data_IF_772430776805
#
_entry.id   IF_772430776805
#
_cell.length_a   1.000
_cell.length_b   1.000
_cell.length_c   1.000
_cell.angle_alpha   90.00
_cell.angle_beta   90.00
_cell.angle_gamma   90.00
#
_symmetry.space_group_name_H-M   'P 1'
#
loop_
_entity.id
_entity.type
_entity.pdbx_description
1 polymer ?
#
# COMPACT_ATOMS: atom_id res chain seq x y z
N UNK A 1 -34.04 -7.53 -13.32
CA UNK A 1 -33.18 -8.01 -12.41
C UNK A 1 -31.90 -8.69 -12.63
N UNK A 2 -30.59 -7.59 -13.04
CA UNK A 2 -29.62 -7.45 -13.72
C UNK A 2 -28.56 -7.99 -13.38
N UNK A 3 -28.46 -9.17 -13.62
CA UNK A 3 -27.34 -10.49 -13.47
C UNK A 3 -25.75 -9.14 -13.75
N UNK A 4 -25.38 -8.78 -12.85
CA UNK A 4 -24.03 -8.00 -12.89
C UNK A 4 -23.24 -9.66 -12.82
N UNK A 5 -22.62 -9.49 -13.70
CA UNK A 5 -21.45 -10.63 -14.36
C UNK A 5 -20.29 -10.47 -13.63
N UNK A 6 -20.33 -10.84 -12.13
CA UNK A 6 -18.86 -11.04 -11.24
C UNK A 6 -17.53 -11.83 -11.89
N UNK A 7 -16.51 -11.50 -12.63
CA UNK A 7 -15.40 -11.28 -13.30
C UNK A 7 -14.95 -12.46 -11.88
N UNK A 8 -14.44 -13.56 -11.70
CA UNK A 8 -13.72 -14.60 -11.11
C UNK A 8 -12.30 -14.97 -11.69
N UNK A 9 -11.34 -14.60 -10.40
CA UNK A 9 -10.15 -15.06 -11.07
C UNK A 9 -9.40 -16.52 -10.09
N UNK A 10 -8.80 -17.02 -10.75
CA UNK A 10 -8.72 -18.30 -9.58
C UNK A 10 -10.47 -18.71 -8.46
N UNK A 11 -11.42 -18.95 -8.71
CA UNK A 11 -12.13 -18.84 -7.52
C UNK A 11 -12.53 -17.94 -6.99
N UNK A 12 -12.36 -17.04 -7.15
CA UNK A 12 -11.79 -15.67 -5.84
C UNK A 12 -12.59 -14.89 -6.65
N UNK A 13 -13.61 -14.31 -6.29
CA UNK A 13 -14.33 -12.93 -6.69
C UNK A 13 -13.65 -11.66 -6.80
N UNK A 14 -13.31 -10.85 -7.86
CA UNK A 14 -12.06 -10.16 -7.69
C UNK A 14 -12.96 -9.01 -7.02
N UNK A 15 -14.11 -8.91 -6.97
CA UNK A 15 -14.79 -7.83 -5.66
C UNK A 15 -14.46 -8.02 -4.46
N UNK A 16 -14.27 -9.51 -4.36
CA UNK A 16 -13.90 -9.73 -2.90
C UNK A 16 -12.20 -9.58 -2.07
N UNK A 17 -11.59 -9.62 -3.41
CA UNK A 17 -9.92 -9.28 -3.31
C UNK A 17 -9.41 -8.22 -2.94
N UNK A 18 -10.88 -7.15 -3.60
CA UNK A 18 -9.95 -5.66 -3.21
C UNK A 18 -11.20 -4.92 -2.21
N UNK A 19 -11.88 -5.76 -1.24
CA UNK A 19 -12.77 -5.43 -0.62
C UNK A 19 -12.02 -5.08 0.97
N UNK A 20 -12.37 -3.38 1.22
CA UNK A 20 -11.34 -2.24 1.69
C UNK A 20 -12.58 -2.66 3.48
N UNK A 21 -13.36 -3.10 3.50
CA UNK A 21 -13.17 -3.98 5.10
C UNK A 21 -12.60 -4.87 5.65
N UNK A 22 -11.84 -5.69 4.67
CA UNK A 22 -10.72 -6.92 4.78
C UNK A 22 -9.64 -5.62 5.38
N UNK A 23 -9.44 -4.98 4.51
CA UNK A 23 -8.23 -3.91 4.97
C UNK A 23 -8.23 -3.21 6.67
N UNK A 24 -9.51 -2.78 7.03
CA UNK A 24 -9.46 -2.12 7.51
C UNK A 24 -9.95 -3.05 8.92
N UNK A 25 -9.90 -4.86 8.65
CA UNK A 25 -9.46 -5.32 9.89
C UNK A 25 -8.06 -5.37 9.83
N UNK A 26 -7.04 -4.92 8.77
CA UNK A 26 -5.42 -5.17 8.94
C UNK A 26 -5.07 -4.11 9.78
N UNK A 27 -5.79 -2.95 10.38
CA UNK A 27 -5.13 -1.67 11.11
C UNK A 27 -6.11 -2.17 12.28
N UNK A 28 -6.28 -2.96 13.31
CA UNK A 28 -7.29 -2.80 14.49
C UNK A 28 -6.33 -2.66 15.79
N UNK A 29 -5.51 -1.90 16.17
CA UNK A 29 -5.02 -1.49 17.45
C UNK A 29 -5.03 -1.66 18.44
N UNK A 30 -6.46 -1.66 18.45
CA UNK A 30 -7.10 -2.89 19.93
C UNK A 30 -6.93 -4.25 20.06
N UNK A 31 -6.92 -4.70 18.55
CA UNK A 31 -6.62 -6.22 18.50
C UNK A 31 -5.05 -6.62 18.89
N UNK A 32 -4.62 -7.66 20.01
CA UNK A 32 -3.21 -7.52 20.07
C UNK A 32 -2.72 -8.63 19.20
N UNK A 33 -3.65 -9.67 18.32
CA UNK A 33 -2.88 -10.52 17.44
C UNK A 33 -2.05 -9.74 16.73
N UNK A 34 -0.80 -10.38 16.29
CA UNK A 34 0.11 -9.58 15.39
C UNK A 34 -0.55 -10.63 13.94
N UNK A 35 -0.88 -11.74 13.98
CA UNK A 35 -1.41 -12.56 13.06
C UNK A 35 -2.89 -12.32 12.89
N UNK A 36 -3.74 -11.94 11.93
CA UNK A 36 -5.19 -11.72 11.86
C UNK A 36 -4.95 -12.81 10.62
N UNK A 37 -6.43 -14.36 10.86
CA UNK A 37 -6.72 -14.80 9.54
C UNK A 37 -7.22 -13.93 8.27
N UNK A 38 -6.50 -14.27 7.19
CA UNK A 38 -7.12 -14.04 6.23
C UNK A 38 -8.75 -14.15 5.88
N UNK A 39 -9.45 -13.05 5.88
CA UNK A 39 -11.25 -13.65 5.28
C UNK A 39 -11.36 -13.98 4.14
N UNK A 40 -10.44 -14.17 2.88
CA UNK A 40 -10.37 -14.73 1.93
C UNK A 40 -9.20 -15.36 1.83
N UNK A 41 -9.56 -17.00 1.67
CA UNK A 41 -8.27 -17.80 1.55
C UNK A 41 -7.31 -18.39 2.74
N UNK A 42 -6.32 -19.15 2.34
CA UNK A 42 -5.53 -19.83 3.03
C UNK A 42 -4.52 -19.18 3.88
N UNK A 43 -4.23 -18.37 5.23
CA UNK A 43 -3.05 -17.49 5.56
C UNK A 43 -3.29 -16.67 6.57
N UNK A 44 -2.28 -16.52 6.98
CA UNK A 44 -2.16 -14.70 8.18
C UNK A 44 -2.10 -13.70 7.57
N UNK A 45 -2.57 -12.35 7.67
CA UNK A 45 -2.68 -11.26 7.65
C UNK A 45 -1.74 -10.63 8.94
N UNK A 46 -1.02 -9.59 8.44
CA UNK A 46 -0.05 -8.81 9.70
C UNK A 46 -1.15 -7.41 9.90
N UNK A 47 -1.27 -7.58 11.83
CA UNK A 47 -2.09 -6.36 12.27
C UNK A 47 -1.14 -5.72 12.15
N UNK A 48 -1.05 -4.63 11.60
CA UNK A 48 -0.46 -3.16 11.20
C UNK A 48 -0.19 -2.85 12.75
N UNK A 49 -2.03 -2.21 13.11
CA UNK A 49 -2.00 -1.79 14.59
C UNK A 49 -1.60 -2.41 15.63
N UNK A 50 -1.50 -3.33 15.68
CA UNK A 50 -0.98 -4.38 16.71
C UNK A 50 0.54 -4.22 16.85
N UNK A 51 1.29 -4.15 15.61
CA UNK A 51 2.22 -4.29 15.51
C UNK A 51 3.26 -2.18 16.09
N UNK A 52 2.41 -1.82 15.79
CA UNK A 52 2.65 -0.29 15.93
C UNK A 52 2.31 0.02 17.47
N UNK A 53 1.64 -0.61 17.73
CA UNK A 53 0.89 -0.59 19.29
C UNK A 53 2.28 -1.22 20.08
N UNK A 54 2.63 -2.29 19.70
CA UNK A 54 4.32 -3.01 20.03
C UNK A 54 5.31 -2.30 20.04
N UNK A 55 5.58 -1.44 19.39
CA UNK A 55 6.30 -0.43 18.87
C UNK A 55 6.43 0.61 19.65
N UNK A 56 5.52 0.66 20.35
CA UNK A 56 5.13 2.56 21.05
C UNK A 56 4.41 3.33 20.56
N UNK A 57 4.19 2.78 19.23
CA UNK A 57 3.90 4.08 18.25
C UNK A 57 2.70 4.77 18.01
N UNK A 58 1.77 3.81 18.36
CA UNK A 58 -0.08 4.26 18.68
C UNK A 58 0.09 3.66 20.46
N UNK A 59 -1.19 4.29 20.82
CA UNK A 59 -1.77 3.26 21.84
C UNK A 59 -3.58 2.45 21.25
N UNK A 60 -3.04 1.11 21.84
CA UNK A 60 -4.37 0.43 21.33
C UNK A 60 -5.91 0.90 21.06
N UNK A 61 -6.20 2.53 21.89
CA UNK A 61 -7.56 3.09 22.05
C UNK A 61 -7.14 4.00 20.43
N UNK A 62 -6.15 4.28 20.38
CA UNK A 62 -6.13 5.21 18.85
C UNK A 62 -6.65 4.58 17.64
N UNK A 63 -8.02 4.40 17.40
CA UNK A 63 -8.42 3.97 16.24
C UNK A 63 -8.47 5.14 15.14
N UNK A 64 -8.52 4.39 14.10
CA UNK A 64 -8.19 5.37 12.80
C UNK A 64 -9.45 5.89 12.17
N UNK A 65 -10.52 5.14 12.68
CA UNK A 65 -12.56 6.14 12.55
C UNK A 65 -12.30 7.40 13.48
N UNK A 66 -11.71 7.33 14.68
CA UNK A 66 -11.98 8.34 15.39
C UNK A 66 -11.41 9.49 15.24
N UNK A 67 -9.93 9.38 14.79
CA UNK A 67 -9.29 10.59 14.30
C UNK A 67 -9.01 10.78 12.94
N UNK A 68 -10.54 10.51 12.18
CA UNK A 68 -10.89 10.74 11.21
C UNK A 68 -11.06 12.24 10.47
N UNK A 69 -12.07 12.70 11.79
CA UNK A 69 -12.44 14.20 12.02
C UNK A 69 -10.83 14.80 12.15
N UNK A 70 -10.37 14.59 12.90
CA UNK A 70 -9.00 15.72 13.17
C UNK A 70 -8.09 15.53 11.85
N UNK A 71 -8.44 14.30 11.01
CA UNK A 71 -7.34 14.55 9.51
C UNK A 71 -7.35 15.83 9.06
N UNK A 72 -6.31 17.03 9.10
CA UNK A 72 -6.34 18.17 8.56
C UNK A 72 -6.22 18.02 6.70
N UNK A 73 -7.47 18.89 6.45
CA UNK A 73 -7.80 18.75 5.03
C UNK A 73 -6.73 18.75 4.12
N UNK A 74 -5.52 18.98 4.25
CA UNK A 74 -4.18 19.00 3.50
C UNK A 74 -3.27 17.78 3.11
N UNK A 75 -3.65 17.26 4.21
CA UNK A 75 -3.33 15.42 4.35
C UNK A 75 -4.09 14.78 3.75
N UNK A 76 -5.56 15.00 4.51
CA UNK A 76 -6.40 14.11 3.12
C UNK A 76 -6.19 14.29 2.00
N UNK A 77 -6.03 15.29 1.21
CA UNK A 77 -5.68 15.93 -0.33
C UNK A 77 -5.06 15.16 -0.47
N UNK A 78 -3.62 15.05 -0.10
CA UNK A 78 -2.11 14.73 -0.56
C UNK A 78 -2.21 12.95 -0.54
N UNK A 79 -2.90 12.72 0.59
CA UNK A 79 -3.25 10.94 0.68
C UNK A 79 -3.73 10.87 -0.71
N UNK A 80 -4.99 11.87 -1.00
CA UNK A 80 -6.27 11.18 -2.13
C UNK A 80 -5.38 11.26 -3.24
N UNK A 81 -4.90 12.40 -3.50
CA UNK A 81 -3.94 12.80 -5.31
C UNK A 81 -2.79 11.69 -4.87
N UNK A 82 -2.07 11.15 -3.50
CA UNK A 82 -0.73 10.41 -4.11
C UNK A 82 -0.43 9.04 -4.71
N UNK A 83 -1.47 8.57 -4.56
CA UNK A 83 -1.52 7.54 -5.58
C UNK A 83 -1.73 6.87 -6.67
N UNK A 84 -2.46 8.40 -7.43
CA UNK A 84 -2.68 8.43 -8.77
C UNK A 84 -1.09 9.30 -9.19
N UNK A 85 -0.64 10.18 -8.43
CA UNK A 85 0.83 10.48 -8.81
C UNK A 85 1.50 9.70 -8.76
N UNK A 86 1.55 8.78 -7.75
CA UNK A 86 2.46 7.55 -8.25
C UNK A 86 2.28 6.34 -9.25
N UNK A 87 1.41 6.17 -9.64
CA UNK A 87 0.56 5.68 -10.82
C UNK A 87 1.29 5.82 -11.78
N UNK A 88 1.03 6.93 -11.89
CA UNK A 88 1.18 7.81 -13.49
C UNK A 88 3.31 7.59 -13.39
N UNK A 89 3.71 8.27 -12.43
CA UNK A 89 5.43 8.04 -12.14
C UNK A 89 5.74 6.50 -12.62
N UNK A 90 4.84 5.72 -11.94
CA UNK A 90 5.22 4.51 -12.50
C UNK A 90 4.88 4.10 -13.82
N UNK A 91 4.16 4.19 -14.35
CA UNK A 91 3.90 4.17 -15.41
C UNK A 91 4.98 4.98 -16.54
N UNK A 92 5.20 5.98 -16.45
CA UNK A 92 6.23 6.97 -17.11
C UNK A 92 7.10 6.22 -17.43
N UNK A 93 7.53 5.63 -15.80
CA UNK A 93 9.16 5.27 -15.83
C UNK A 93 9.20 3.70 -16.64
N UNK A 94 8.25 3.03 -16.49
CA UNK A 94 7.48 1.65 -17.49
C UNK A 94 7.43 1.79 -18.72
N UNK A 95 7.06 2.87 -19.23
CA UNK A 95 7.21 3.22 -20.62
C UNK A 95 8.73 3.62 -21.31
N UNK A 96 9.09 4.33 -20.51
CA UNK A 96 10.47 4.78 -20.84
C UNK A 96 11.20 3.30 -21.06
N UNK A 97 11.43 2.87 -20.22
CA UNK A 97 11.84 1.44 -20.01
C UNK A 97 11.75 0.39 -20.76
N UNK A 98 10.44 0.63 -21.07
CA UNK A 98 10.24 -0.63 -22.32
C UNK A 98 10.67 -0.31 -23.92
N UNK A 99 11.49 0.65 -23.87
CA UNK A 99 11.98 1.19 -24.83
C UNK A 99 13.63 0.90 -25.09
N UNK A 100 13.88 -0.34 -25.73
CA UNK A 100 15.33 -0.10 -26.36
C UNK A 100 16.36 -1.67 -25.30
N UNK A 101 15.69 -2.18 -24.63
CA UNK A 101 16.61 -3.23 -24.15
C UNK A 101 16.15 -4.57 -23.55
N UNK A 102 16.80 -5.73 -23.38
CA UNK A 102 16.16 -6.42 -22.41
C UNK A 102 16.18 -6.17 -20.76
N UNK A 103 15.57 -6.25 -20.48
CA UNK A 103 15.31 -6.23 -18.72
C UNK A 103 15.76 -7.41 -18.29
N UNK A 104 16.71 -7.31 -16.47
CA UNK A 104 16.20 -8.21 -15.62
C UNK A 104 14.72 -8.93 -15.47
N UNK A 105 14.16 -9.80 -15.30
CA UNK A 105 12.89 -10.29 -15.27
C UNK A 105 13.12 -11.71 -14.51
N UNK A 106 12.02 -11.84 -13.67
CA UNK A 106 12.17 -12.93 -12.34
C UNK A 106 12.88 -13.01 -11.63
N UNK A 107 12.83 -13.11 -10.43
CA UNK A 107 13.98 -13.39 -9.46
C UNK A 107 14.20 -14.43 -8.53
N UNK A 108 15.16 -15.19 -8.17
CA UNK A 108 15.37 -16.16 -7.36
C UNK A 108 15.50 -15.11 -5.67
N UNK A 109 15.33 -16.47 -4.99
CA UNK A 109 15.57 -16.11 -3.62
C UNK A 109 17.01 -15.67 -3.02
N UNK A 110 17.80 -15.47 -3.73
CA UNK A 110 18.72 -14.60 -3.34
C UNK A 110 18.92 -13.02 -3.80
N UNK A 111 17.42 -12.77 -4.56
CA UNK A 111 17.76 -11.46 -5.53
C UNK A 111 18.10 -11.30 -6.58
N UNK A 112 18.68 -12.42 -7.18
CA UNK A 112 19.49 -12.48 -8.96
C UNK A 112 18.51 -12.92 -9.87
N UNK A 113 19.04 -12.20 -11.01
CA UNK A 113 17.99 -12.32 -12.09
C UNK A 113 17.84 -13.85 -12.66
N UNK A 114 16.62 -14.28 -13.22
CA UNK A 114 16.69 -15.58 -13.79
C UNK A 114 16.99 -15.37 -15.15
N UNK A 115 16.73 -14.20 -15.83
CA UNK A 115 16.80 -14.51 -17.44
C UNK A 115 17.10 -12.73 -17.31
N UNK A 116 16.85 -12.02 -18.85
CA UNK A 116 16.48 -10.98 -19.31
C UNK A 116 15.52 -10.85 -20.73
N UNK A 117 14.25 -10.05 -20.57
CA UNK A 117 13.12 -10.21 -21.51
C UNK A 117 13.32 -8.83 -22.18
N UNK A 118 12.50 -8.87 -23.05
CA UNK A 118 12.35 -7.66 -23.49
C UNK A 118 11.48 -6.18 -22.92
N UNK A 119 11.95 -5.31 -22.97
CA UNK A 119 11.69 -4.63 -21.66
C UNK A 119 9.62 -4.19 -21.49
N UNK A 120 9.03 -4.27 -22.77
CA UNK A 120 7.50 -4.25 -22.47
C UNK A 120 7.04 -5.23 -21.45
N UNK A 121 7.57 -6.75 -21.32
CA UNK A 121 7.41 -8.00 -20.95
C UNK A 121 7.99 -7.71 -19.45
N UNK A 122 9.16 -7.06 -19.48
CA UNK A 122 9.53 -6.81 -17.66
C UNK A 122 8.68 -5.59 -17.10
N UNK A 123 8.31 -4.39 -17.70
CA UNK A 123 7.87 -3.34 -16.99
C UNK A 123 6.17 -3.36 -17.46
N UNK A 124 5.55 -3.98 -17.81
CA UNK A 124 4.11 -3.94 -17.75
C UNK A 124 3.20 -4.82 -17.06
N UNK A 125 3.85 -5.50 -15.95
CA UNK A 125 2.87 -6.00 -14.77
C UNK A 125 3.30 -4.91 -13.77
N UNK A 126 4.71 -3.92 -13.36
CA UNK A 126 4.54 -3.32 -12.71
C UNK A 126 3.23 -1.89 -12.89
N UNK A 127 3.41 -1.50 -14.13
CA UNK A 127 2.33 -0.50 -14.46
C UNK A 127 1.17 -1.23 -14.42
N UNK A 128 0.65 -2.07 -14.74
CA UNK A 128 -0.78 -2.72 -14.35
C UNK A 128 -0.93 -3.11 -12.97
N UNK A 129 -0.16 -2.94 -12.58
CA UNK A 129 -0.65 -3.27 -10.58
C UNK A 129 -0.43 -2.03 -10.23
N UNK A 130 0.51 -0.78 -10.37
CA UNK A 130 0.45 0.64 -10.12
C UNK A 130 -0.99 1.36 -10.07
N UNK A 131 -1.31 0.97 -11.75
CA UNK A 131 -2.84 1.48 -11.82
C UNK A 131 -4.07 0.61 -11.23
N UNK A 132 -3.93 -0.21 -11.03
CA UNK A 132 -5.01 -1.13 -9.88
C UNK A 132 -5.01 -1.06 -8.79
N UNK A 133 -3.61 -0.69 -8.05
CA UNK A 133 -3.83 -0.09 -6.72
C UNK A 133 -4.11 1.54 -6.66
N UNK A 134 -4.12 2.58 -7.59
CA UNK A 134 -4.45 3.59 -7.82
C UNK A 134 -5.86 3.81 -7.92
N UNK A 135 -6.26 2.68 -8.77
CA UNK A 135 -7.91 2.69 -8.63
C UNK A 135 -8.58 2.15 -7.63
N UNK A 136 -8.26 1.14 -6.85
CA UNK A 136 -8.86 0.68 -5.85
C UNK A 136 -8.75 2.02 -4.45
N UNK A 137 -7.62 3.28 -4.90
CA UNK A 137 -8.42 3.84 -3.65
C UNK A 137 -9.08 5.05 -4.17
N UNK A 138 -10.05 5.15 -5.51
CA UNK A 138 -10.77 5.78 -5.60
C UNK A 138 -11.96 4.95 -5.94
N UNK A 139 -12.41 3.33 -5.69
CA UNK A 139 -13.39 3.18 -5.48
C UNK A 139 -13.78 3.58 -3.32
N UNK A 140 -12.19 3.08 -3.00
CA UNK A 140 -12.42 3.22 -1.24
C UNK A 140 -13.11 4.70 -1.00
N UNK A 141 -13.24 5.67 -1.84
CA UNK A 141 -13.70 6.86 -1.40
C UNK A 141 -14.56 6.94 -1.49
N UNK A 142 -15.61 6.14 -2.31
CA UNK A 142 -17.09 6.29 -2.01
C UNK A 142 -17.40 4.74 -1.51
N UNK A 143 -16.75 4.68 -0.84
CA UNK A 143 -17.40 3.72 0.27
C UNK A 143 -16.86 4.07 1.76
N UNK A 144 -15.76 5.27 1.70
CA UNK A 144 -14.97 5.88 3.09
C UNK A 144 -14.13 5.61 3.93
N UNK A 145 -13.44 4.72 3.14
CA UNK A 145 -12.07 4.20 3.96
C UNK A 145 -10.55 4.79 2.98
N UNK A 146 -10.56 6.07 2.98
CA UNK A 146 -9.54 6.89 1.93
C UNK A 146 -8.04 6.74 2.25
N UNK A 147 -7.97 6.66 3.56
CA UNK A 147 -6.47 7.00 4.13
C UNK A 147 -5.75 5.73 3.81
N UNK A 148 -6.53 4.35 4.64
CA UNK A 148 -5.91 3.25 4.47
C UNK A 148 -5.83 2.51 3.06
N UNK A 149 -6.88 2.62 2.21
CA UNK A 149 -6.53 2.41 0.91
C UNK A 149 -5.60 2.64 0.04
N UNK A 150 -5.16 4.94 0.73
CA UNK A 150 -4.12 4.99 -0.09
C UNK A 150 -2.82 4.56 0.78
N UNK A 151 -2.73 4.52 1.95
CA UNK A 151 -1.66 3.86 2.45
C UNK A 151 -1.13 2.57 1.65
N UNK A 152 -2.20 1.14 1.47
CA UNK A 152 -1.65 0.33 0.75
C UNK A 152 -0.97 0.15 -0.64
N UNK A 153 -1.96 1.32 -1.43
CA UNK A 153 -1.62 1.96 -2.77
C UNK A 153 -0.43 1.95 -2.68
N UNK A 154 -0.01 3.23 -1.90
CA UNK A 154 1.29 3.68 -2.21
C UNK A 154 2.60 2.32 -1.86
N UNK A 155 2.24 1.86 -0.83
CA UNK A 155 3.29 0.23 -0.67
C UNK A 155 3.33 -0.89 -1.84
N UNK A 156 2.22 -0.61 -2.91
CA UNK A 156 2.82 -1.98 -3.53
C UNK A 156 2.98 -0.52 -4.78
N UNK A 157 2.60 0.58 -4.90
CA UNK A 157 3.41 1.40 -6.10
C UNK A 157 5.03 1.80 -5.51
N UNK A 158 5.36 1.46 -4.46
CA UNK A 158 6.86 1.64 -3.86
C UNK A 158 7.42 0.44 -3.95
N UNK A 159 6.82 -0.88 -4.20
CA UNK A 159 7.57 -2.00 -4.38
C UNK A 159 7.72 -2.05 -6.06
N UNK A 160 6.21 -1.80 -6.01
CA UNK A 160 6.33 -1.75 -8.06
C UNK A 160 7.47 -0.76 -8.71
N UNK A 161 7.95 -0.03 -7.97
CA UNK A 161 8.90 0.93 -8.57
C UNK A 161 10.13 0.55 -7.95
N UNK A 162 10.55 -0.26 -7.04
CA UNK A 162 11.84 -0.79 -6.72
C UNK A 162 12.41 -1.87 -7.81
N UNK A 163 11.18 -2.55 -7.98
CA UNK A 163 11.37 -4.13 -8.88
C UNK A 163 12.02 -3.32 -9.91
N UNK A 164 10.88 -2.14 -10.98
CA UNK A 164 11.49 -1.57 -12.16
C UNK A 164 12.53 -1.11 -11.99
N UNK A 165 12.99 -0.51 -10.73
CA UNK A 165 14.81 -0.01 -10.59
C UNK A 165 15.32 -1.42 -10.56
N UNK A 166 15.14 -2.62 -10.04
CA UNK A 166 15.57 -3.84 -9.95
C UNK A 166 15.90 -3.99 -11.42
N UNK A 167 14.96 -3.98 -11.86
CA UNK A 167 14.83 -4.86 -13.34
C UNK A 167 16.01 -3.99 -14.33
N UNK A 168 16.28 -2.54 -14.17
CA UNK A 168 17.39 -2.04 -14.74
C UNK A 168 18.57 -2.10 -14.61
N UNK A 169 18.81 -2.31 -13.04
CA UNK A 169 20.25 -2.29 -12.35
C UNK A 169 21.06 -3.51 -12.03
N UNK A 170 20.09 -4.47 -12.32
CA UNK A 170 20.56 -5.51 -11.86
C UNK A 170 21.49 -6.60 -13.13
N UNK A 171 22.36 -7.38 -12.67
CA UNK A 171 23.32 -7.50 -13.93
C UNK A 171 23.51 -9.47 -13.56
N UNK A 172 23.36 -10.19 -14.50
CA UNK A 172 23.78 -11.68 -14.34
C UNK A 172 24.88 -12.09 -13.15
N UNK A 173 23.90 -13.04 -12.37
CA UNK A 173 24.94 -13.75 -11.46
C UNK A 173 25.11 -12.74 -10.31
N UNK A 174 24.18 -11.48 -10.38
CA UNK A 174 24.50 -10.66 -9.10
C UNK A 174 23.43 -10.24 -8.49
N UNK A 175 23.19 -10.77 -7.31
CA UNK A 175 21.91 -10.32 -5.98
C UNK A 175 22.37 -8.71 -6.33
N UNK A 176 20.18 -8.35 -6.47
CA UNK A 176 20.04 -6.79 -6.44
C UNK A 176 19.62 -6.25 -4.93
N UNK A 177 20.49 -5.49 -4.37
CA UNK A 177 19.20 -5.48 -3.23
C UNK A 177 18.15 -4.31 -2.80
N UNK A 178 18.28 -4.02 -4.54
CA UNK A 178 16.53 -3.46 -4.72
C UNK A 178 15.59 -4.37 -4.51
N UNK A 179 16.12 -5.82 -4.84
CA UNK A 179 14.75 -6.43 -4.77
C UNK A 179 14.15 -7.14 -3.50
N UNK A 180 15.41 -7.27 -2.48
CA UNK A 180 14.91 -7.19 -1.08
C UNK A 180 14.31 -5.53 -0.37
N UNK A 181 14.99 -4.87 -1.14
CA UNK A 181 14.12 -3.60 -0.90
C UNK A 181 12.77 -3.16 -0.76
N UNK A 182 12.26 -3.61 -2.21
CA UNK A 182 10.81 -4.23 -2.78
C UNK A 182 9.87 -5.19 -1.60
N UNK A 183 10.57 -6.30 -1.17
CA UNK A 183 9.86 -6.93 -0.91
C UNK A 183 9.17 -6.54 0.92
N UNK A 184 10.35 -5.44 1.45
CA UNK A 184 10.01 -4.67 3.00
C UNK A 184 9.55 -3.50 2.21
N UNK A 185 9.31 -3.09 1.39
CA UNK A 185 8.47 -1.73 0.82
C UNK A 185 7.20 -1.71 1.18
N UNK A 186 6.14 -2.75 0.44
CA UNK A 186 4.78 -2.72 1.15
C UNK A 186 4.73 -2.53 2.81
N UNK A 187 5.22 -3.48 3.39
CA UNK A 187 4.60 -3.16 4.81
C UNK A 187 5.20 -2.49 5.53
N UNK A 188 6.39 -1.56 4.90
CA UNK A 188 7.33 -0.83 5.71
C UNK A 188 6.44 0.96 5.79
N UNK A 189 6.06 0.71 4.23
CA UNK A 189 5.57 2.18 3.26
C UNK A 189 3.79 2.43 3.95
N UNK A 190 3.30 1.44 3.83
CA UNK A 190 1.83 1.41 4.19
C UNK A 190 1.93 1.41 5.96
N UNK A 191 2.48 0.99 6.96
CA UNK A 191 2.19 1.12 7.99
C UNK A 191 3.05 2.35 8.88
N UNK A 192 4.26 2.91 7.79
CA UNK A 192 4.46 4.23 8.17
C UNK A 192 3.39 5.27 7.56
N UNK A 193 3.16 5.20 6.81
CA UNK A 193 2.11 6.44 6.51
C UNK A 193 0.88 6.04 7.76
N UNK A 194 0.33 4.95 8.18
CA UNK A 194 -0.87 4.77 9.14
C UNK A 194 -0.32 5.53 10.31
N UNK A 195 0.54 4.50 10.65
CA UNK A 195 1.58 5.64 11.91
C UNK A 195 1.46 7.13 11.87
N UNK A 196 2.19 7.73 11.22
CA UNK A 196 2.11 9.21 10.81
C UNK A 196 0.99 9.69 10.86
N UNK A 197 0.25 9.44 10.17
CA UNK A 197 -1.77 10.00 9.84
C UNK A 197 -2.02 10.11 11.54
N UNK A 198 -2.07 8.70 11.98
CA UNK A 198 -2.41 8.88 13.27
C UNK A 198 -2.09 9.64 14.54
N UNK A 199 -0.18 9.83 14.36
CA UNK A 199 0.33 10.55 15.31
C UNK A 199 -0.13 12.10 14.25
N UNK A 200 -0.49 12.38 13.43
CA UNK A 200 -1.23 13.64 13.26
C UNK A 200 -1.61 13.90 14.14
N UNK A 201 -2.85 13.41 13.48
CA UNK A 201 -4.33 13.48 14.34
C UNK A 201 -4.01 13.71 15.63
N UNK A 202 -3.79 13.10 16.59
CA UNK A 202 -3.79 12.95 17.84
C UNK A 202 -2.90 14.10 18.22
N UNK A 203 -1.79 14.72 17.36
CA UNK A 203 -1.48 16.36 17.89
C UNK A 203 -2.20 17.40 17.43
N UNK A 204 -3.51 17.10 16.80
CA UNK A 204 -4.34 17.98 16.59
C UNK A 204 -5.54 17.73 17.93
N UNK A 205 -5.65 16.92 18.32
CA UNK A 205 -6.74 16.84 19.37
C UNK A 205 -6.01 17.37 20.85
N UNK A 206 -4.94 16.93 20.76
CA UNK A 206 -4.29 17.53 21.81
C UNK A 206 -4.02 19.35 21.99
N UNK A 207 -3.68 19.96 20.58
CA UNK A 207 -3.43 20.89 20.48
C UNK A 207 -5.41 22.02 20.70
N UNK A 208 -6.43 21.47 20.05
CA UNK A 208 -7.14 21.90 20.20
C UNK A 208 -7.89 21.98 21.59
N UNK A 209 -7.61 20.97 22.51
CA UNK A 209 -7.74 20.79 24.16
C UNK A 209 -7.17 21.84 24.68
N UNK A 210 -5.85 21.98 24.67
CA UNK A 210 -5.11 23.33 25.22
C UNK A 210 -5.65 24.12 24.62
N UNK A 211 -6.20 24.64 23.52
CA UNK A 211 -7.04 25.86 23.47
C UNK A 211 -8.00 26.03 23.84
N UNK A 212 -9.17 24.90 24.02
CA UNK A 212 -10.46 25.12 24.91
C UNK A 212 -10.20 25.09 26.74
N UNK A 213 -8.57 24.46 27.32
CA UNK A 213 -8.48 25.39 28.30
C UNK A 213 -7.96 26.48 28.85
N UNK A 214 -7.02 27.03 27.64
CA UNK A 214 -6.53 28.55 27.96
C UNK A 214 -8.02 29.75 27.67
N UNK A 215 -9.35 29.27 27.20
CA UNK A 215 -9.73 29.86 26.89
C UNK A 215 -10.75 30.05 28.24
N UNK A 216 -10.90 29.30 29.40
CA UNK A 216 -11.27 29.11 30.69
C UNK A 216 -10.22 29.74 31.71
#
# INVERSE_FOLDING_TARGET
MSLQKQTKIFGIPLSTALNDEAFLRTFEPENPALFVRKPVGLGWDLNVGAVAVKLGLIRPDDSLGDLREYICPQVAKALSAAPVAAAAATCIAAATLSRGRNLASGWDWRGRPRGFTRGVRATLPHAVVAIAAAAATLRAKDEGADVAASARALGIQTTAALLLRAAVTSRTGKSNPAVFAALAAYPLVSTSILVSVVRHGLKRVQLSLAKEEGER
#
